data_IF_649270398693
#
_entry.id   IF_649270398693
#
_cell.length_a   1.000
_cell.length_b   1.000
_cell.length_c   1.000
_cell.angle_alpha   90.00
_cell.angle_beta   90.00
_cell.angle_gamma   90.00
#
_symmetry.space_group_name_H-M   'P 1'
#
loop_
_entity.id
_entity.type
_entity.pdbx_description
1 polymer ?
#
# COMPACT_ATOMS: atom_id res chain seq x y z
N UNK A 1 -17.98 -2.52 5.93
CA UNK A 1 -18.03 -3.39 4.56
C UNK A 1 -17.09 -3.93 4.23
N UNK A 2 -17.57 -5.37 4.23
CA UNK A 2 -16.87 -6.89 4.21
C UNK A 2 -16.62 -7.24 3.10
N UNK A 3 -15.64 -7.44 2.18
CA UNK A 3 -15.57 -8.25 0.65
C UNK A 3 -15.31 -9.66 0.67
N UNK A 4 -15.80 -10.50 0.29
CA UNK A 4 -15.96 -11.78 0.16
C UNK A 4 -15.88 -13.02 -1.09
N UNK A 5 -15.65 -13.82 -1.40
CA UNK A 5 -15.37 -14.48 -1.94
C UNK A 5 -14.00 -14.45 -2.93
N UNK A 6 -14.23 -13.77 -4.40
CA UNK A 6 -12.62 -13.61 -5.04
C UNK A 6 -12.22 -12.05 -5.49
N UNK A 7 -11.23 -11.67 -4.24
CA UNK A 7 -10.78 -10.21 -3.83
C UNK A 7 -9.05 -9.95 -4.58
N UNK A 8 -9.16 -9.14 -5.77
CA UNK A 8 -7.77 -8.68 -5.97
C UNK A 8 -6.74 -7.73 -5.39
N UNK A 9 -5.73 -7.66 -4.80
CA UNK A 9 -4.71 -6.83 -4.16
C UNK A 9 -3.73 -6.58 -5.41
N UNK A 10 -3.19 -4.95 -5.00
CA UNK A 10 -2.36 -4.56 -5.79
C UNK A 10 -1.93 -3.37 -5.11
N UNK A 11 -0.45 -2.72 -5.44
CA UNK A 11 0.36 -1.74 -4.96
C UNK A 11 0.58 -0.76 -6.13
N UNK A 12 0.20 0.64 -5.82
CA UNK A 12 0.74 1.38 -7.18
C UNK A 12 1.99 2.74 -6.12
N UNK A 13 2.80 2.47 -6.40
CA UNK A 13 3.77 3.78 -6.06
C UNK A 13 3.67 4.66 -6.18
N UNK A 14 2.85 6.24 -5.78
CA UNK A 14 2.96 7.26 -6.41
C UNK A 14 4.19 8.36 -5.75
N UNK A 15 4.47 9.39 -6.25
CA UNK A 15 5.63 10.44 -6.11
C UNK A 15 4.68 11.51 -5.56
N UNK A 16 4.56 11.52 -4.18
CA UNK A 16 3.64 12.53 -3.43
C UNK A 16 4.25 14.12 -3.51
N UNK A 17 5.36 13.92 -4.01
CA UNK A 17 5.73 15.63 -4.53
C UNK A 17 5.99 16.84 -3.47
N UNK A 18 6.61 16.42 -2.33
CA UNK A 18 6.30 17.38 -0.77
C UNK A 18 7.41 18.38 -1.34
N UNK A 19 7.12 18.86 -2.36
CA UNK A 19 8.63 19.70 -2.45
C UNK A 19 8.41 21.01 -1.65
N UNK A 20 8.81 21.54 -0.78
CA UNK A 20 8.74 22.45 0.32
C UNK A 20 7.74 22.23 1.13
N UNK A 21 6.79 21.30 1.64
CA UNK A 21 6.16 21.05 2.75
C UNK A 21 6.52 22.30 3.68
N UNK A 22 5.78 22.81 4.23
CA UNK A 22 6.64 24.10 4.61
C UNK A 22 6.65 23.61 6.27
N UNK A 23 6.32 23.28 7.12
CA UNK A 23 6.87 23.04 8.51
C UNK A 23 7.67 21.83 8.57
N UNK A 24 8.01 21.39 7.27
CA UNK A 24 9.23 20.35 7.45
C UNK A 24 10.55 21.53 6.94
N UNK A 25 10.42 22.23 6.65
CA UNK A 25 11.02 23.12 5.65
C UNK A 25 11.50 24.52 6.74
N UNK A 26 10.69 24.63 7.74
CA UNK A 26 10.77 25.39 9.06
C UNK A 26 11.36 24.52 9.90
N UNK A 27 11.09 23.22 10.05
CA UNK A 27 11.55 22.44 11.05
C UNK A 27 13.06 22.15 10.89
N UNK A 28 13.56 21.91 9.25
CA UNK A 28 14.66 21.44 9.05
C UNK A 28 15.69 22.62 8.46
N UNK A 29 15.13 24.27 8.89
CA UNK A 29 15.91 25.51 9.34
C UNK A 29 16.75 25.82 7.85
N UNK A 30 15.86 25.64 6.62
CA UNK A 30 16.47 25.37 5.13
C UNK A 30 15.61 26.41 4.18
N UNK A 31 16.22 26.45 2.76
CA UNK A 31 14.85 26.60 2.07
C UNK A 31 14.18 25.34 1.23
N UNK A 32 13.39 25.69 0.95
CA UNK A 32 12.71 25.04 -0.30
C UNK A 32 13.06 24.12 -0.92
N UNK A 33 12.58 22.91 -1.47
CA UNK A 33 13.67 22.03 -2.80
C UNK A 33 13.23 22.60 -3.80
N UNK A 34 14.19 23.08 -4.69
CA UNK A 34 13.90 22.99 -6.64
C UNK A 34 13.49 22.08 -6.83
N UNK A 35 13.93 20.78 -6.56
CA UNK A 35 13.48 19.38 -7.29
C UNK A 35 12.91 18.53 -6.46
N UNK A 36 11.87 17.91 -6.84
CA UNK A 36 11.83 16.38 -6.15
C UNK A 36 12.68 15.94 -5.16
N UNK A 37 12.87 15.06 -3.91
CA UNK A 37 13.72 14.43 -3.37
C UNK A 37 13.74 13.08 -4.38
N UNK A 38 15.21 13.07 -4.54
CA UNK A 38 15.84 11.82 -5.60
C UNK A 38 15.17 10.16 -5.27
N UNK A 39 14.45 9.46 -5.29
CA UNK A 39 13.96 8.77 -4.70
C UNK A 39 15.08 7.61 -4.92
N UNK A 40 15.46 6.51 -3.87
CA UNK A 40 16.11 5.14 -4.23
C UNK A 40 15.54 4.61 -5.06
N UNK A 41 16.37 3.82 -5.31
CA UNK A 41 15.85 2.51 -6.07
C UNK A 41 15.08 1.54 -5.51
N UNK A 42 14.01 1.45 -6.13
CA UNK A 42 13.13 -0.16 -6.03
C UNK A 42 11.99 0.43 -5.29
N UNK A 43 11.96 -0.05 -4.23
CA UNK A 43 9.83 0.37 -3.61
C UNK A 43 10.03 1.53 -2.67
N UNK A 44 9.09 2.35 -2.71
CA UNK A 44 8.97 3.73 -2.27
C UNK A 44 8.20 3.48 -0.39
N UNK A 45 8.37 4.47 0.44
CA UNK A 45 7.83 4.91 1.35
C UNK A 45 7.22 6.60 1.04
N UNK A 46 6.24 6.62 2.37
CA UNK A 46 5.77 8.05 2.57
C UNK A 46 7.07 8.73 2.79
N UNK A 47 8.22 8.79 3.65
CA UNK A 47 9.31 8.91 4.24
C UNK A 47 10.35 9.65 3.00
N UNK A 48 10.15 8.46 1.90
CA UNK A 48 10.79 9.27 0.53
C UNK A 48 10.16 9.28 -0.34
N UNK A 49 9.04 10.27 -0.22
CA UNK A 49 7.87 10.47 -1.27
C UNK A 49 7.41 9.88 -1.83
N UNK A 50 7.37 8.73 -2.11
CA UNK A 50 6.77 7.80 -3.00
C UNK A 50 6.06 6.61 -2.10
N UNK A 51 4.84 7.16 -1.34
CA UNK A 51 3.97 6.34 -0.83
C UNK A 51 3.07 5.39 -1.69
N UNK A 52 3.05 3.89 -1.48
CA UNK A 52 2.19 2.65 -1.77
C UNK A 52 0.80 3.23 -1.30
N UNK A 53 0.19 2.84 -2.51
CA UNK A 53 -1.05 3.47 -2.48
C UNK A 53 -1.66 1.30 -3.09
N UNK A 54 -2.50 0.75 -1.88
CA UNK A 54 -2.59 -0.25 -1.75
C UNK A 54 -4.08 -0.69 -2.13
N UNK A 55 -4.47 -1.34 -3.22
CA UNK A 55 -5.50 -1.47 -3.80
C UNK A 55 -6.56 -2.83 -3.32
N UNK A 56 -7.62 -2.84 -2.53
CA UNK A 56 -8.39 -4.45 -2.89
C UNK A 56 -9.45 -3.99 -3.96
N UNK A 57 -9.98 -5.03 -4.43
CA UNK A 57 -11.06 -5.11 -5.64
C UNK A 57 -11.97 -6.19 -5.55
N UNK A 58 -13.14 -6.30 -4.87
CA UNK A 58 -13.85 -7.53 -4.88
C UNK A 58 -14.43 -7.26 -6.47
N UNK A 59 -14.66 -9.12 -6.36
CA UNK A 59 -14.71 -9.35 -8.00
C UNK A 59 -15.95 -9.13 -8.59
N UNK A 60 -16.47 -7.83 -9.16
CA UNK A 60 -17.93 -7.09 -10.16
C UNK A 60 -18.67 -6.85 -8.59
N UNK A 61 -17.79 -6.43 -7.46
CA UNK A 61 -18.19 -5.46 -6.26
C UNK A 61 -17.37 -4.26 -6.18
N UNK A 62 -17.25 -3.90 -4.79
CA UNK A 62 -16.54 -2.68 -4.53
C UNK A 62 -15.14 -2.45 -4.69
N UNK A 63 -14.26 -1.12 -4.13
CA UNK A 63 -12.85 -1.45 -4.44
C UNK A 63 -12.47 -0.29 -2.90
N UNK A 64 -11.81 -0.56 -2.49
CA UNK A 64 -11.22 0.20 -1.22
C UNK A 64 -9.27 0.33 -1.89
N UNK A 65 -9.52 1.58 -1.73
CA UNK A 65 -7.74 2.06 -1.36
C UNK A 65 -7.27 2.76 -0.39
N UNK A 66 -6.32 2.40 -0.17
CA UNK A 66 -5.52 2.60 1.45
C UNK A 66 -4.41 3.80 1.14
N UNK A 67 -4.23 5.14 1.09
CA UNK A 67 -2.69 5.46 0.79
C UNK A 67 -1.85 5.19 2.09
N UNK A 68 -0.74 4.22 2.19
CA UNK A 68 -0.08 3.75 3.18
C UNK A 68 1.00 4.65 3.58
N UNK A 69 1.65 4.87 4.49
CA UNK A 69 3.39 4.90 4.73
C UNK A 69 4.00 3.93 4.10
N UNK A 70 3.98 2.76 4.20
CA UNK A 70 4.91 1.87 3.67
C UNK A 70 4.01 0.55 3.30
N UNK A 71 4.26 -0.22 2.76
CA UNK A 71 4.09 -2.26 2.48
C UNK A 71 4.66 -2.99 3.13
N UNK A 72 4.44 -3.32 4.62
CA UNK A 72 4.95 -4.54 5.01
C UNK A 72 3.67 -5.34 5.78
N UNK A 73 3.98 -6.87 5.65
CA UNK A 73 3.68 -7.63 6.51
C UNK A 73 1.91 -7.32 7.75
N UNK A 74 3.38 -6.56 8.80
CA UNK A 74 2.06 -5.51 9.95
C UNK A 74 1.36 -4.71 9.33
N UNK A 75 1.68 -3.83 8.41
CA UNK A 75 1.11 -2.40 7.92
C UNK A 75 -0.18 -3.14 7.27
N UNK A 76 0.26 -4.02 6.56
CA UNK A 76 -1.10 -4.80 5.64
C UNK A 76 -1.97 -5.49 6.10
N UNK A 77 -1.59 -6.54 6.87
CA UNK A 77 -2.44 -7.82 7.46
C UNK A 77 -3.83 -6.77 8.36
N UNK A 78 -3.70 -5.64 9.50
CA UNK A 78 -4.73 -5.16 9.44
C UNK A 78 -5.74 -4.54 8.67
N UNK A 79 -5.36 -3.90 7.77
CA UNK A 79 -6.17 -3.73 6.60
C UNK A 79 -6.83 -4.57 5.34
N UNK A 80 -6.22 -5.66 5.46
CA UNK A 80 -6.76 -6.91 5.23
C UNK A 80 -7.97 -7.38 5.83
N UNK A 81 -8.04 -7.76 7.36
CA UNK A 81 -8.49 -8.15 8.20
C UNK A 81 -9.86 -7.25 8.21
N UNK A 82 -9.78 -5.79 8.23
CA UNK A 82 -10.81 -5.16 8.28
C UNK A 82 -11.79 -4.74 7.57
N UNK A 83 -11.54 -5.12 6.06
CA UNK A 83 -11.67 -5.19 4.83
C UNK A 83 -12.83 -6.28 4.33
N UNK A 84 -11.98 -7.62 4.02
CA UNK A 84 -11.96 -8.78 3.93
C UNK A 84 -12.29 -9.77 4.42
N UNK A 85 -13.48 -10.69 4.29
CA UNK A 85 -14.10 -11.78 5.52
C UNK A 85 -12.67 -13.07 4.99
N UNK A 86 -12.28 -13.67 5.90
CA UNK A 86 -12.00 -14.92 6.06
C UNK A 86 -12.51 -16.02 5.65
N UNK A 87 -11.22 -16.92 5.01
CA UNK A 87 -12.12 -17.81 3.71
C UNK A 87 -11.95 -17.09 2.42
N UNK A 88 -11.63 -15.93 1.83
CA UNK A 88 -12.24 -15.14 0.57
C UNK A 88 -10.60 -15.86 -0.03
N UNK A 89 -10.95 -16.11 -1.64
CA UNK A 89 -9.81 -16.13 -2.19
C UNK A 89 -9.12 -15.11 -3.26
N UNK A 90 -7.90 -14.83 -2.41
CA UNK A 90 -7.00 -13.65 -2.76
C UNK A 90 -5.99 -13.66 -4.05
N UNK A 91 -6.73 -12.61 -4.80
CA UNK A 91 -5.37 -12.74 -6.19
C UNK A 91 -4.21 -11.79 -6.55
N UNK A 92 -3.44 -12.40 -6.04
CA UNK A 92 -2.02 -11.13 -5.95
C UNK A 92 -1.09 -11.45 -6.65
N UNK A 93 0.43 -10.22 -6.93
CA UNK A 93 1.52 -10.65 -7.60
C UNK A 93 2.01 -11.38 -7.23
N UNK A 94 3.43 -11.78 -7.70
CA UNK A 94 4.45 -12.40 -6.80
C UNK A 94 5.29 -11.90 -5.59
N UNK A 95 4.93 -10.61 -5.14
CA UNK A 95 4.98 -9.71 -4.25
C UNK A 95 5.47 -10.68 -3.05
N UNK A 96 6.01 -10.44 -1.74
CA UNK A 96 6.44 -11.26 -0.74
C UNK A 96 5.41 -10.89 0.32
N UNK A 97 5.30 -9.75 0.33
CA UNK A 97 4.50 -9.20 1.43
C UNK A 97 3.27 -9.77 1.55
N UNK A 98 2.91 -10.98 0.86
CA UNK A 98 1.62 -11.83 0.46
C UNK A 98 1.71 -13.13 0.91
N UNK A 99 2.91 -13.06 1.20
CA UNK A 99 2.94 -14.63 1.34
C UNK A 99 2.53 -15.89 2.74
N UNK A 100 1.93 -14.71 3.09
CA UNK A 100 1.26 -14.94 4.47
C UNK A 100 -0.26 -15.03 4.13
N UNK A 101 -1.06 -14.76 3.72
CA UNK A 101 -2.07 -15.30 3.54
C UNK A 101 -3.38 -16.09 3.81
N UNK A 102 -2.52 -17.31 3.23
CA UNK A 102 -2.66 -18.98 3.67
C UNK A 102 -2.59 -18.54 5.36
N UNK A 103 -1.56 -18.33 6.09
CA UNK A 103 -1.28 -18.48 7.23
C UNK A 103 -1.98 -17.20 7.82
N UNK A 104 -2.77 -16.29 7.29
CA UNK A 104 -3.81 -15.01 7.96
C UNK A 104 -5.42 -16.22 7.60
N UNK A 105 -5.60 -16.94 7.41
CA UNK A 105 -7.07 -17.86 7.07
C UNK A 105 -7.55 -17.30 5.74
N UNK A 106 -6.96 -16.44 4.76
CA UNK A 106 -7.36 -16.55 3.19
C UNK A 106 -6.73 -17.48 2.22
N UNK A 107 -7.58 -18.10 1.24
CA UNK A 107 -6.93 -18.68 -0.06
C UNK A 107 -6.52 -17.57 -0.68
N UNK A 108 -4.85 -17.95 -1.50
CA UNK A 108 -4.18 -17.72 -1.81
C UNK A 108 -3.30 -17.97 -3.73
N UNK A 109 -4.49 -17.44 -4.56
CA UNK A 109 -3.60 -17.66 -5.77
C UNK A 109 -2.61 -16.31 -6.28
N UNK A 110 -1.41 -16.99 -6.98
CA UNK A 110 -1.10 -15.93 -7.73
C UNK A 110 -1.28 -15.91 -8.99
N UNK A 111 -1.47 -14.63 -9.44
CA UNK A 111 -1.59 -14.51 -11.05
C UNK A 111 0.09 -14.63 -11.96
#
# INVERSE_FOLDING_TARGET
>A
MTFSGEVEFDEVYLIAGHKGYPDAVKRAERLPRRRRLKGARGRGTLENEKPPVFGMIERSGDVVIHLCENVQQKSIQPLIESTVALGSLIYTDEYSIYSRLTEWGYEHKRA
#
